data_IF_592623500037
#
_entry.id   IF_592623500037
#
_cell.length_a   1.000
_cell.length_b   1.000
_cell.length_c   1.000
_cell.angle_alpha   90.00
_cell.angle_beta   90.00
_cell.angle_gamma   90.00
#
_symmetry.space_group_name_H-M   'P 1'
#
loop_
_entity.id
_entity.type
_entity.pdbx_description
1 polymer ?
#
# COMPACT_ATOMS: atom_id res chain seq x y z
N UNK A 1 17.64 13.34 -4.68
CA UNK A 1 17.80 12.53 -5.62
C UNK A 1 15.97 11.65 -5.67
N UNK A 2 15.74 11.78 -4.00
CA UNK A 2 14.54 10.60 -3.83
C UNK A 2 13.16 11.47 -3.65
N UNK A 3 13.24 12.97 -4.02
CA UNK A 3 11.75 13.34 -3.81
C UNK A 3 11.13 13.83 -5.30
N UNK A 4 11.77 13.48 -6.30
CA UNK A 4 11.35 13.52 -7.54
C UNK A 4 11.07 12.64 -8.31
N UNK A 5 11.44 11.42 -8.09
CA UNK A 5 10.87 10.34 -8.06
C UNK A 5 10.01 9.61 -7.85
N UNK A 6 9.21 9.69 -7.27
CA UNK A 6 7.91 9.22 -6.47
C UNK A 6 6.93 9.94 -7.64
N UNK A 7 7.24 11.46 -7.61
CA UNK A 7 6.69 12.59 -8.16
C UNK A 7 6.40 12.11 -9.85
N UNK A 8 7.69 11.81 -10.48
CA UNK A 8 7.53 11.67 -11.86
C UNK A 8 6.74 10.24 -11.90
N UNK A 9 7.27 9.43 -11.53
CA UNK A 9 6.80 8.02 -11.27
C UNK A 9 5.32 7.99 -11.36
N UNK A 10 4.55 9.08 -10.52
CA UNK A 10 3.30 8.73 -10.64
C UNK A 10 2.98 10.02 -11.58
N UNK A 11 3.10 10.78 -12.16
CA UNK A 11 2.64 11.30 -13.36
C UNK A 11 2.78 10.70 -14.94
N UNK A 12 3.79 9.70 -14.80
CA UNK A 12 4.16 8.73 -15.71
C UNK A 12 3.00 7.93 -15.91
N UNK A 13 2.54 7.07 -14.50
CA UNK A 13 1.94 6.12 -14.15
C UNK A 13 0.49 6.96 -14.92
N UNK A 14 0.12 7.87 -14.12
CA UNK A 14 -0.91 8.78 -14.68
C UNK A 14 -1.20 9.37 -15.83
N UNK A 15 -0.65 9.58 -16.80
CA UNK A 15 -0.41 9.71 -17.94
C UNK A 15 -0.11 9.01 -19.15
N UNK A 16 0.42 7.62 -19.05
CA UNK A 16 0.88 7.08 -20.14
C UNK A 16 0.33 5.42 -19.46
N UNK A 17 0.10 4.57 -18.71
CA UNK A 17 -0.04 3.44 -18.06
C UNK A 17 -1.92 3.24 -18.79
N UNK A 18 -2.05 1.79 -19.73
CA UNK A 18 -3.43 1.89 -19.43
C UNK A 18 -3.77 1.13 -18.13
N UNK A 19 -4.94 1.77 -17.47
CA UNK A 19 -5.25 1.16 -15.97
C UNK A 19 -6.89 0.20 -16.70
N UNK A 20 -7.08 -0.18 -17.63
CA UNK A 20 -8.23 -0.81 -17.86
C UNK A 20 -8.47 -2.67 -17.12
N UNK A 21 -7.15 -3.36 -16.84
CA UNK A 21 -6.70 -4.43 -16.37
C UNK A 21 -6.73 -4.04 -14.71
N UNK A 22 -6.90 -3.27 -14.14
CA UNK A 22 -6.90 -3.27 -12.41
C UNK A 22 -8.11 -4.05 -12.20
N UNK A 23 -8.22 -4.64 -11.15
CA UNK A 23 -8.99 -5.56 -10.35
C UNK A 23 -8.83 -5.50 -9.32
N UNK A 24 -10.13 -5.13 -8.25
CA UNK A 24 -10.23 -5.44 -6.54
C UNK A 24 -9.16 -5.87 -5.90
N UNK A 25 -9.25 -7.28 -6.39
CA UNK A 25 -8.38 -8.38 -5.89
C UNK A 25 -6.70 -8.03 -5.41
N UNK A 26 -6.44 -7.06 -6.82
CA UNK A 26 -5.19 -6.53 -6.38
C UNK A 26 -4.70 -6.29 -4.81
N UNK A 27 -5.42 -5.00 -4.49
CA UNK A 27 -5.43 -4.98 -3.22
C UNK A 27 -4.88 -5.77 -2.20
N UNK A 28 -5.84 -7.22 -1.97
CA UNK A 28 -5.42 -8.33 -1.27
C UNK A 28 -3.87 -8.78 -1.58
N UNK A 29 -4.14 -8.95 -3.17
CA UNK A 29 -2.30 -9.44 -2.98
C UNK A 29 -1.30 -8.20 -2.51
N UNK A 30 -1.76 -7.07 -2.70
CA UNK A 30 -0.15 -6.10 -2.17
C UNK A 30 -0.25 -5.84 -0.82
N UNK A 31 -1.48 -6.32 0.06
CA UNK A 31 -1.22 -6.69 1.44
C UNK A 31 -0.58 -7.82 1.99
N UNK A 32 -0.19 -8.91 0.96
CA UNK A 32 0.56 -10.34 1.38
C UNK A 32 1.75 -10.01 1.52
N UNK A 33 2.24 -8.68 1.45
CA UNK A 33 3.85 -8.36 1.20
C UNK A 33 4.43 -7.91 3.18
N UNK A 34 3.23 -6.76 3.22
CA UNK A 34 3.14 -5.99 4.27
C UNK A 34 3.11 -7.11 5.70
N UNK A 35 1.71 -7.67 5.44
CA UNK A 35 1.32 -8.97 6.24
C UNK A 35 2.47 -9.73 6.65
N UNK A 36 3.05 -10.12 5.81
CA UNK A 36 3.95 -11.58 5.79
C UNK A 36 5.43 -10.90 6.60
N UNK A 37 5.86 -9.71 5.93
CA UNK A 37 6.84 -8.69 6.75
C UNK A 37 6.48 -8.59 7.86
N UNK A 38 5.58 -8.11 8.45
CA UNK A 38 5.07 -7.82 9.96
C UNK A 38 5.15 -9.42 10.84
N UNK A 39 4.40 -10.22 10.65
CA UNK A 39 4.58 -11.62 11.04
C UNK A 39 6.34 -12.09 10.59
N UNK A 40 6.95 -12.08 10.17
CA UNK A 40 8.11 -12.07 10.52
C UNK A 40 8.83 -11.38 11.32
N UNK A 41 8.32 -9.55 11.63
CA UNK A 41 9.46 -8.84 12.37
C UNK A 41 8.56 -8.97 13.55
N UNK A 42 7.55 -9.46 14.26
CA UNK A 42 6.96 -9.72 15.16
C UNK A 42 7.94 -10.58 16.11
N UNK A 43 7.81 -11.95 15.34
CA UNK A 43 8.54 -13.40 15.12
C UNK A 43 10.02 -13.04 15.57
N UNK A 44 10.91 -12.33 14.53
CA UNK A 44 12.44 -11.89 15.08
C UNK A 44 12.63 -11.13 16.03
N UNK A 45 11.63 -10.32 15.97
CA UNK A 45 11.58 -9.35 17.26
C UNK A 45 11.55 -10.09 18.75
N UNK A 46 10.83 -11.07 18.94
CA UNK A 46 10.65 -11.61 20.17
C UNK A 46 11.67 -12.42 20.41
N UNK A 47 12.70 -12.62 19.74
CA UNK A 47 13.59 -13.62 19.82
C UNK A 47 15.05 -12.71 20.23
N UNK A 48 14.75 -11.45 19.19
CA UNK A 48 16.00 -10.68 18.73
C UNK A 48 16.47 -9.38 20.42
N UNK A 49 14.97 -9.04 20.14
CA UNK A 49 14.34 -7.93 21.38
C UNK A 49 14.27 -6.87 20.02
N UNK A 50 14.77 -6.59 19.06
CA UNK A 50 15.02 -6.07 17.89
C UNK A 50 13.74 -5.50 16.57
N UNK A 51 13.22 -4.47 16.85
CA UNK A 51 12.15 -4.38 16.10
C UNK A 51 12.46 -3.07 14.93
N UNK A 52 12.25 -3.48 13.99
CA UNK A 52 12.94 -2.19 12.64
C UNK A 52 11.93 -0.85 12.29
N UNK A 53 11.04 -0.77 13.04
CA UNK A 53 9.95 0.12 13.53
C UNK A 53 9.39 0.28 14.47
N UNK A 54 9.52 1.78 14.97
CA UNK A 54 8.84 2.49 16.31
C UNK A 54 7.51 1.76 16.41
N UNK A 55 6.58 2.21 15.20
CA UNK A 55 5.30 1.57 15.59
C UNK A 55 4.89 -0.37 15.72
N UNK A 56 5.60 -0.95 15.68
CA UNK A 56 5.94 -2.81 16.11
C UNK A 56 6.94 -2.59 17.04
N UNK A 57 7.39 -2.22 17.83
CA UNK A 57 8.06 -1.83 18.86
C UNK A 57 7.63 -2.58 19.96
N UNK A 58 7.45 -4.39 20.52
CA UNK A 58 6.52 -4.86 21.45
C UNK A 58 7.03 -4.17 22.79
N UNK A 59 8.15 -4.37 22.81
CA UNK A 59 9.29 -3.89 23.59
C UNK A 59 8.81 -2.85 24.96
N UNK A 60 8.35 -1.87 23.97
CA UNK A 60 7.94 -0.08 24.14
C UNK A 60 6.49 -0.21 24.54
N UNK A 61 5.81 -0.45 23.66
CA UNK A 61 4.29 -0.32 23.41
C UNK A 61 3.49 -1.36 24.16
N UNK A 62 3.91 -2.69 24.08
CA UNK A 62 3.20 -3.83 24.37
C UNK A 62 2.31 -4.60 23.05
N UNK A 63 1.69 -5.45 23.59
CA UNK A 63 1.27 -6.49 21.86
C UNK A 63 -0.03 -5.46 21.61
N UNK A 64 -0.76 -4.75 22.51
CA UNK A 64 -1.90 -4.41 22.36
C UNK A 64 -2.01 -3.26 21.38
N UNK A 65 -0.75 -2.23 21.47
CA UNK A 65 -0.52 -1.30 21.13
C UNK A 65 0.01 -1.79 19.64
N UNK A 66 0.72 -2.27 19.49
CA UNK A 66 1.31 -3.01 17.91
C UNK A 66 0.67 -3.07 17.35
N UNK A 67 -0.37 -4.15 17.77
CA UNK A 67 -1.84 -4.58 16.82
C UNK A 67 -2.59 -3.55 16.53
N UNK A 68 -3.02 -2.44 16.64
CA UNK A 68 -3.54 -1.20 16.66
C UNK A 68 -2.97 -0.23 15.87
N UNK A 69 -1.59 -0.09 16.00
CA UNK A 69 -1.00 0.65 15.10
C UNK A 69 -0.46 0.07 13.51
N UNK A 70 -0.24 -1.40 13.78
CA UNK A 70 -0.35 -2.45 12.55
C UNK A 70 -1.92 -2.41 12.01
N UNK A 71 -2.87 -2.81 12.41
CA UNK A 71 -4.20 -2.21 11.77
C UNK A 71 -4.42 -1.07 10.99
N UNK A 72 -3.67 -0.35 11.91
CA UNK A 72 -3.99 1.54 11.39
C UNK A 72 -3.02 2.04 9.84
N UNK A 73 -2.20 0.87 10.11
CA UNK A 73 -1.13 1.16 8.78
C UNK A 73 -1.92 0.42 7.23
N UNK A 74 -2.39 -1.03 7.93
CA UNK A 74 -3.28 -1.68 6.94
C UNK A 74 -4.07 -0.78 6.29
N UNK A 75 -4.86 -0.17 6.90
CA UNK A 75 -5.95 0.30 6.40
C UNK A 75 -5.74 1.59 5.75
N UNK A 76 -4.65 2.34 5.79
CA UNK A 76 -3.96 3.40 5.11
C UNK A 76 -3.60 2.77 3.56
N UNK A 77 -2.69 1.56 3.52
CA UNK A 77 -2.30 0.11 2.38
C UNK A 77 -3.76 0.30 1.80
N UNK A 78 -4.83 -0.36 2.36
CA UNK A 78 -6.25 -0.43 1.70
C UNK A 78 -6.92 0.78 1.13
N UNK A 79 -6.80 1.99 2.07
CA UNK A 79 -7.56 3.11 1.44
C UNK A 79 -6.98 3.77 0.15
N UNK A 80 -5.17 3.78 0.25
CA UNK A 80 -4.65 4.37 -1.16
C UNK A 80 -4.75 2.98 -1.96
N UNK A 81 -4.82 2.07 -2.30
CA UNK A 81 -5.02 1.07 -2.57
C UNK A 81 -6.26 1.38 -3.25
N UNK A 82 -7.60 1.77 -2.57
CA UNK A 82 -8.51 1.54 -3.51
C UNK A 82 -8.79 2.81 -4.11
N UNK A 83 -8.22 4.30 -3.63
CA UNK A 83 -8.31 5.37 -4.07
C UNK A 83 -7.34 5.40 -5.72
N UNK A 84 -6.14 4.52 -5.87
CA UNK A 84 -5.58 4.47 -7.34
C UNK A 84 -6.10 3.38 -7.87
N UNK A 85 -6.93 2.50 -7.53
CA UNK A 85 -7.93 1.96 -8.54
C UNK A 85 -9.21 2.34 -8.80
N UNK A 86 -9.70 3.30 -8.01
CA UNK A 86 -10.91 4.34 -8.16
C UNK A 86 -10.56 5.30 -9.69
N UNK A 87 -9.27 5.73 -9.45
CA UNK A 87 -9.01 6.74 -10.05
C UNK A 87 -8.39 6.09 -11.28
N UNK A 88 -7.66 4.97 -11.61
CA UNK A 88 -7.15 4.25 -12.79
C UNK A 88 -9.00 3.71 -13.39
N UNK A 89 -9.33 3.20 -12.39
CA UNK A 89 -11.21 2.97 -13.67
C UNK A 89 -11.33 4.28 -14.00
N UNK A 90 -11.71 5.41 -13.28
CA UNK A 90 -12.23 6.14 -13.88
C UNK A 90 -11.78 7.27 -15.22
N UNK A 91 -10.22 7.08 -14.96
CA UNK A 91 -9.61 7.66 -15.94
C UNK A 91 -9.97 6.69 -17.65
N UNK A 92 -10.04 5.28 -17.10
CA UNK A 92 -10.40 4.64 -18.60
C UNK A 92 -11.92 4.69 -18.74
N UNK A 93 -12.69 5.06 -18.40
CA UNK A 93 -13.68 5.21 -18.30
C UNK A 93 -13.82 6.60 -19.30
N UNK A 94 -13.07 7.98 -18.82
CA UNK A 94 -13.32 8.57 -19.85
C UNK A 94 -12.49 8.81 -21.04
N UNK A 95 -11.28 7.88 -21.10
CA UNK A 95 -10.45 7.85 -22.46
C UNK A 95 -11.37 7.12 -23.61
N UNK A 96 -12.32 5.64 -22.85
CA UNK A 96 -13.31 4.98 -23.83
C UNK A 96 -14.40 5.86 -24.52
N UNK A 97 -14.62 6.68 -23.55
CA UNK A 97 -15.60 8.13 -24.02
C UNK A 97 -15.10 8.87 -25.41
N UNK A 98 -13.67 8.88 -24.84
CA UNK A 98 -13.42 10.20 -26.03
C UNK A 98 -13.23 9.19 -27.60
N UNK A 99 -13.18 8.37 -27.66
CA UNK A 99 -12.65 7.36 -28.48
C UNK A 99 -13.67 7.08 -29.86
N UNK A 100 -15.18 7.14 -28.97
CA UNK A 100 -16.46 6.28 -29.46
C UNK A 100 -17.17 7.49 -30.37
N UNK A 101 -16.25 8.67 -30.12
CA UNK A 101 -17.07 10.22 -30.27
C UNK A 101 -16.22 11.00 -31.47
#
# INVERSE_FOLDING_TARGET
MHVLAPVSFFLFWWRFLDKGTIRWSHIFYWLIFPLVYLFYTLWHGSFSGFYPYPFVNVSELGMDRVILNSFGVTLVFIVIGTLLIVLGKWQNKRRSQRIKK
#
